data_IF_571953115708
#
_entry.id   IF_571953115708
#
_cell.length_a   1.000
_cell.length_b   1.000
_cell.length_c   1.000
_cell.angle_alpha   90.00
_cell.angle_beta   90.00
_cell.angle_gamma   90.00
#
_symmetry.space_group_name_H-M   'P 1'
#
loop_
_entity.id
_entity.type
_entity.pdbx_description
1 polymer ?
#
# COMPACT_ATOMS: atom_id res chain seq x y z
N UNK A 1 15.38 -5.49 -11.14
CA UNK A 1 15.39 -5.53 -9.46
C UNK A 1 13.98 -5.80 -9.04
N UNK A 2 13.64 -6.60 -7.92
CA UNK A 2 12.42 -6.84 -7.57
C UNK A 2 12.26 -6.51 -6.22
N UNK A 3 10.92 -5.92 -5.48
CA UNK A 3 10.48 -6.13 -4.43
C UNK A 3 10.58 -7.17 -3.40
N UNK A 4 11.04 -7.12 -2.33
CA UNK A 4 11.33 -8.70 -1.55
C UNK A 4 9.53 -9.04 -1.21
N UNK A 5 8.87 -8.12 -0.98
CA UNK A 5 7.94 -8.70 -0.09
C UNK A 5 6.64 -8.99 -1.58
N UNK A 6 6.48 -8.78 -2.35
CA UNK A 6 5.54 -8.81 -3.32
C UNK A 6 5.94 -9.23 -4.85
N UNK A 7 7.44 -9.33 -4.67
CA UNK A 7 8.57 -9.26 -5.93
C UNK A 7 8.01 -8.75 -7.53
N UNK A 8 7.25 -7.46 -7.07
CA UNK A 8 7.25 -6.36 -8.29
C UNK A 8 8.53 -5.40 -8.75
N UNK A 9 8.15 -5.61 -10.11
CA UNK A 9 9.14 -4.59 -10.38
C UNK A 9 9.59 -3.21 -10.04
N UNK A 10 10.33 -2.54 -10.20
CA UNK A 10 10.73 -0.95 -9.68
C UNK A 10 10.01 -0.23 -10.64
N UNK A 11 9.04 0.74 -9.66
CA UNK A 11 8.45 1.91 -10.41
C UNK A 11 9.41 2.76 -11.44
N UNK A 12 8.77 3.16 -12.83
CA UNK A 12 9.21 3.84 -13.87
C UNK A 12 8.53 5.13 -14.24
N UNK A 13 9.27 5.87 -14.45
CA UNK A 13 8.37 7.64 -15.25
C UNK A 13 8.82 7.64 -16.58
N UNK A 14 8.72 6.60 -17.18
CA UNK A 14 8.48 6.32 -19.04
C UNK A 14 6.91 5.36 -19.07
N UNK A 15 6.23 6.26 -19.67
CA UNK A 15 4.65 5.84 -20.02
C UNK A 15 4.66 4.53 -19.60
N UNK A 16 3.25 4.26 -18.77
CA UNK A 16 2.89 2.96 -18.63
C UNK A 16 2.48 2.14 -19.67
N UNK A 17 2.87 1.08 -20.52
CA UNK A 17 2.54 0.10 -21.02
C UNK A 17 3.46 -1.01 -21.64
N UNK A 18 3.16 -2.64 -21.20
CA UNK A 18 1.85 -3.35 -20.94
C UNK A 18 1.40 -3.66 -19.48
N UNK A 19 0.56 -3.78 -19.07
CA UNK A 19 0.08 -4.53 -17.83
C UNK A 19 1.01 -5.71 -17.63
N UNK A 20 2.03 -5.37 -16.73
CA UNK A 20 2.60 -7.04 -16.33
C UNK A 20 1.96 -8.09 -15.98
N UNK A 21 0.72 -7.98 -16.62
CA UNK A 21 -0.06 -9.63 -16.91
C UNK A 21 -0.44 -9.86 -14.58
N UNK A 22 -0.10 -8.83 -14.14
CA UNK A 22 -0.30 -8.99 -12.74
C UNK A 22 -1.57 -8.15 -12.25
N UNK A 23 -2.14 -7.98 -11.66
CA UNK A 23 -3.21 -7.35 -10.51
C UNK A 23 -2.50 -7.45 -8.65
N UNK A 24 -2.32 -6.32 -8.03
CA UNK A 24 -2.27 -6.34 -6.67
C UNK A 24 -3.21 -5.64 -6.36
N UNK A 25 -3.95 -6.30 -4.84
CA UNK A 25 -4.83 -5.73 -3.72
C UNK A 25 -4.34 -4.72 -2.90
N UNK A 26 -4.53 -3.50 -2.99
CA UNK A 26 -3.96 -2.90 -1.56
C UNK A 26 -5.26 -2.56 -0.65
N UNK A 27 -4.99 -3.25 0.59
CA UNK A 27 -5.98 -2.80 1.33
C UNK A 27 -5.68 -1.66 2.50
N UNK A 28 -6.63 -0.71 2.91
CA UNK A 28 -6.49 0.22 2.91
C UNK A 28 -6.07 1.59 2.30
N UNK A 29 -6.33 1.70 1.42
CA UNK A 29 -6.24 2.25 -0.16
C UNK A 29 -6.50 3.90 0.20
N UNK A 30 -7.24 4.52 1.18
CA UNK A 30 -7.19 5.57 1.52
C UNK A 30 -6.28 6.69 1.84
N UNK A 31 -5.32 5.66 2.94
CA UNK A 31 -4.23 5.84 3.96
C UNK A 31 -3.54 6.21 3.21
N UNK A 32 -2.42 7.46 3.87
CA UNK A 32 -1.34 7.34 3.33
C UNK A 32 -0.29 6.68 2.58
N UNK A 33 -0.02 5.09 3.48
CA UNK A 33 0.98 4.22 2.81
C UNK A 33 -0.19 3.81 1.71
N UNK A 34 -1.45 3.33 2.00
CA UNK A 34 -2.22 2.87 0.57
C UNK A 34 -2.02 3.81 -0.45
N UNK A 35 -2.36 4.64 -0.47
CA UNK A 35 -2.01 6.00 -1.79
C UNK A 35 -0.67 5.84 -2.41
N UNK A 36 0.19 5.50 -1.84
CA UNK A 36 1.57 5.87 -1.83
C UNK A 36 1.86 4.56 -3.03
N UNK A 37 1.62 3.47 -2.00
CA UNK A 37 1.59 2.10 -2.88
C UNK A 37 0.74 1.82 -4.03
N UNK A 38 -0.30 2.43 -4.08
CA UNK A 38 -0.90 2.50 -4.94
C UNK A 38 -0.16 3.00 -6.66
N UNK A 39 -0.57 4.19 -6.41
CA UNK A 39 0.82 4.92 -6.94
C UNK A 39 2.08 4.18 -7.64
N UNK A 40 2.58 3.98 -6.50
CA UNK A 40 4.23 3.59 -7.08
C UNK A 40 3.31 1.70 -8.03
N UNK A 41 2.89 1.40 -7.63
CA UNK A 41 2.20 -0.05 -8.15
C UNK A 41 1.58 -0.06 -9.44
N UNK A 42 1.06 1.16 -9.64
CA UNK A 42 0.22 1.56 -10.90
C UNK A 42 1.53 2.24 -11.80
N UNK A 43 2.37 2.86 -11.50
CA UNK A 43 3.66 3.34 -12.25
C UNK A 43 4.75 2.36 -12.43
N UNK A 44 4.87 1.03 -12.04
CA UNK A 44 5.46 -0.30 -12.33
C UNK A 44 4.36 -0.92 -13.36
N UNK A 45 3.18 -0.54 -13.79
CA UNK A 45 2.65 -1.19 -14.31
C UNK A 45 1.70 -2.28 -14.06
N UNK A 46 1.32 -2.51 -12.64
CA UNK A 46 0.90 -3.30 -12.25
C UNK A 46 -0.73 -2.81 -12.16
N UNK A 47 -2.25 -3.72 -12.32
CA UNK A 47 -3.41 -3.27 -12.15
C UNK A 47 -3.09 -3.48 -11.03
N UNK A 48 -3.62 -2.32 -10.00
CA UNK A 48 -4.31 -2.15 -8.71
C UNK A 48 -5.76 -2.12 -8.44
N UNK A 49 -6.01 -3.09 -7.18
CA UNK A 49 -7.55 -3.49 -6.84
C UNK A 49 -7.43 -2.80 -5.73
N UNK A 50 -7.97 -1.37 -5.35
CA UNK A 50 -8.03 -0.82 -3.86
C UNK A 50 -8.73 -1.00 -2.82
N UNK A 51 -8.87 -1.24 -2.07
CA UNK A 51 -9.65 -1.27 -0.64
C UNK A 51 -9.87 -0.13 0.10
N UNK A 52 -10.77 0.58 -0.48
CA UNK A 52 -11.25 2.01 0.86
C UNK A 52 -11.97 1.95 1.87
N UNK A 53 -12.50 0.70 2.26
CA UNK A 53 -13.42 0.50 3.29
C UNK A 53 -13.27 -1.38 3.52
N UNK A 54 -12.44 -1.31 4.28
CA UNK A 54 -12.16 -2.73 5.05
C UNK A 54 -13.26 -3.59 5.43
N UNK A 55 -13.99 -2.70 6.42
CA UNK A 55 -15.39 -3.53 6.92
C UNK A 55 -16.50 -3.95 6.24
N UNK A 56 -16.38 -3.72 4.64
CA UNK A 56 -17.45 -3.55 3.73
C UNK A 56 -17.90 -5.15 4.01
N UNK A 57 -19.17 -5.69 4.15
CA UNK A 57 -19.41 -7.02 4.61
C UNK A 57 -19.46 -8.07 3.63
N UNK A 58 -19.31 -7.36 2.10
CA UNK A 58 -18.96 -7.99 1.17
C UNK A 58 -17.65 -8.33 0.35
N UNK A 59 -16.75 -7.87 1.16
CA UNK A 59 -14.94 -7.35 1.11
C UNK A 59 -14.54 -8.21 0.07
N UNK A 60 -14.43 -9.77 0.69
CA UNK A 60 -14.27 -10.99 0.56
C UNK A 60 -14.44 -11.21 -1.30
N UNK A 61 -15.73 -11.23 -1.56
CA UNK A 61 -16.35 -11.47 -2.28
C UNK A 61 -16.22 -10.68 -3.73
N UNK A 62 -16.09 -9.26 -3.33
CA UNK A 62 -15.82 -8.34 -3.91
C UNK A 62 -14.39 -7.87 -5.44
N UNK A 63 -13.46 -8.25 -3.64
CA UNK A 63 -11.98 -8.69 -4.07
C UNK A 63 -12.12 -10.03 -4.85
N UNK A 64 -12.16 -10.56 -4.83
CA UNK A 64 -11.88 -11.90 -5.34
C UNK A 64 -12.53 -11.80 -6.83
N UNK A 65 -13.56 -11.50 -6.74
CA UNK A 65 -14.45 -11.22 -8.11
C UNK A 65 -13.57 -10.02 -9.13
N UNK A 66 -13.15 -9.46 -8.61
CA UNK A 66 -12.47 -8.11 -9.03
C UNK A 66 -11.11 -8.99 -9.74
N UNK A 67 -10.60 -9.64 -8.87
CA UNK A 67 -9.18 -10.42 -9.05
C UNK A 67 -9.30 -11.22 -10.17
N UNK A 68 -10.36 -12.15 -10.49
CA UNK A 68 -10.75 -13.05 -11.54
C UNK A 68 -11.09 -12.27 -12.82
N UNK A 69 -12.07 -11.33 -12.71
CA UNK A 69 -12.23 -10.58 -13.87
C UNK A 69 -11.10 -9.67 -14.39
N UNK A 70 -10.31 -9.24 -14.01
CA UNK A 70 -9.07 -8.39 -14.33
C UNK A 70 -8.01 -9.58 -15.35
N UNK A 71 -8.68 -10.90 -15.43
CA UNK A 71 -8.02 -11.78 -16.12
C UNK A 71 -6.33 -11.67 -16.10
N UNK A 72 -6.01 -11.37 -14.72
CA UNK A 72 -4.37 -11.12 -14.32
C UNK A 72 -3.84 -12.00 -13.69
N UNK A 73 -2.23 -12.74 -13.57
CA UNK A 73 -2.12 -13.21 -12.09
C UNK A 73 -2.17 -12.16 -11.54
N UNK A 74 -2.29 -12.83 -9.70
CA UNK A 74 -1.98 -12.09 -8.75
C UNK A 74 -0.88 -12.19 -8.12
N UNK A 75 -0.07 -10.69 -7.98
CA UNK A 75 1.08 -10.56 -7.70
C UNK A 75 1.26 -10.80 -5.78
N UNK A 76 -0.72 -10.67 -5.51
CA UNK A 76 -0.57 -10.33 -3.70
C UNK A 76 -1.42 -9.67 -3.23
N UNK A 77 -1.24 -9.15 -2.30
CA UNK A 77 -2.23 -8.84 -1.27
C UNK A 77 -1.05 -7.61 -0.32
N UNK A 78 -1.19 -6.01 -0.57
CA UNK A 78 -0.10 -5.18 0.16
C UNK A 78 -1.48 -4.64 1.27
N UNK A 79 -1.78 -4.98 2.43
CA UNK A 79 -1.96 -4.15 3.80
C UNK A 79 -1.39 -3.54 3.86
N UNK A 80 -2.21 -1.92 3.81
CA UNK A 80 -1.53 -0.77 4.43
C UNK A 80 -2.05 -0.68 5.97
N UNK A 81 -2.52 -1.18 6.42
CA UNK A 81 -3.41 -1.03 7.82
C UNK A 81 -2.62 -2.34 8.87
N UNK A 82 -2.87 -3.70 8.67
CA UNK A 82 -2.16 -4.30 8.98
C UNK A 82 -2.49 -4.82 10.41
N UNK A 83 -3.85 -4.82 10.83
CA UNK A 83 -4.44 -5.32 12.12
C UNK A 83 -5.23 -6.66 12.08
N UNK A 84 -5.67 -7.63 13.16
CA UNK A 84 -6.34 -8.52 13.23
C UNK A 84 -7.10 -8.63 12.09
N UNK A 85 -8.15 -8.04 12.21
CA UNK A 85 -9.38 -7.88 11.47
C UNK A 85 -9.04 -7.96 9.43
N UNK A 86 -8.26 -7.03 9.33
CA UNK A 86 -8.03 -6.70 8.15
C UNK A 86 -6.86 -8.16 7.42
N UNK A 87 -5.85 -8.29 8.15
CA UNK A 87 -5.43 -9.72 8.09
C UNK A 87 -5.60 -10.76 8.03
N UNK A 88 -7.00 -11.35 9.07
CA UNK A 88 -8.06 -12.53 8.85
C UNK A 88 -9.02 -12.30 7.50
N UNK A 89 -9.59 -11.55 7.26
CA UNK A 89 -10.10 -10.63 5.86
C UNK A 89 -9.44 -11.05 4.79
N UNK A 90 -7.90 -10.52 5.05
CA UNK A 90 -6.57 -11.16 3.65
C UNK A 90 -6.92 -12.48 3.45
N UNK A 91 -6.22 -13.10 4.68
CA UNK A 91 -6.32 -14.75 4.93
C UNK A 91 -7.32 -15.57 4.21
N UNK A 92 -8.34 -15.00 4.49
CA UNK A 92 -9.89 -15.72 3.53
C UNK A 92 -10.14 -15.00 1.96
N UNK A 93 -8.97 -14.07 1.58
CA UNK A 93 -9.10 -14.16 0.58
C UNK A 93 -8.38 -15.00 -0.39
N UNK A 94 -7.11 -14.80 0.38
CA UNK A 94 -6.01 -15.93 0.00
C UNK A 94 -6.80 -17.35 0.01
N UNK A 95 -7.57 -18.04 0.86
CA UNK A 95 -8.49 -19.05 0.66
C UNK A 95 -9.08 -19.44 -0.49
N UNK A 96 -9.39 -18.47 -1.43
CA UNK A 96 -9.99 -18.38 -2.48
C UNK A 96 -8.96 -18.44 -3.69
N UNK A 97 -7.80 -18.01 -3.57
CA UNK A 97 -6.82 -17.85 -4.31
C UNK A 97 -5.61 -18.61 -4.87
N UNK A 98 -5.71 -19.49 -3.59
CA UNK A 98 -4.73 -20.80 -3.31
C UNK A 98 -3.58 -20.09 -2.83
N UNK A 99 -3.59 -19.21 -2.47
CA UNK A 99 -2.39 -18.29 -1.91
C UNK A 99 -1.33 -17.27 -2.36
N UNK A 100 -0.24 -16.28 -1.88
CA UNK A 100 0.48 -15.77 -2.44
C UNK A 100 1.05 -14.78 -2.25
N UNK A 101 1.87 -13.92 -2.29
CA UNK A 101 2.62 -12.93 -1.19
C UNK A 101 1.66 -11.70 -0.99
N UNK A 102 2.14 -11.57 0.76
CA UNK A 102 1.29 -10.84 1.36
C UNK A 102 2.18 -9.87 2.14
N UNK A 103 1.98 -8.81 2.06
CA UNK A 103 2.75 -7.38 2.64
C UNK A 103 2.13 -7.04 3.27
N UNK A 104 2.92 -6.79 4.61
CA UNK A 104 2.23 -6.31 5.78
C UNK A 104 3.31 -5.10 6.84
N UNK A 105 2.49 -4.32 6.57
CA UNK A 105 3.02 -2.60 7.42
C UNK A 105 3.06 -2.98 8.61
N UNK A 106 2.70 -3.79 9.53
CA UNK A 106 2.70 -4.02 10.62
C UNK A 106 3.28 -5.41 11.19
N UNK A 107 3.93 -5.73 12.36
CA UNK A 107 4.16 -7.26 12.54
C UNK A 107 2.90 -8.14 12.76
N UNK A 108 2.86 -9.22 11.89
CA UNK A 108 1.38 -10.43 12.37
C UNK A 108 1.68 -10.51 13.56
N UNK A 109 0.87 -9.93 14.32
CA UNK A 109 1.23 -10.39 16.11
C UNK A 109 -0.81 -10.82 15.97
N UNK A 110 -0.90 -11.93 15.62
CA UNK A 110 -2.44 -12.07 15.04
C UNK A 110 -2.44 -13.88 15.95
N UNK A 111 -3.24 -14.18 15.91
CA UNK A 111 -3.60 -15.84 16.68
C UNK A 111 -3.49 -16.69 15.31
N UNK A 112 -3.53 -16.02 14.49
CA UNK A 112 -4.46 -16.46 12.91
C UNK A 112 -3.05 -17.51 12.89
N UNK A 113 -3.54 -18.61 12.38
CA UNK A 113 -2.12 -19.49 11.42
C UNK A 113 -2.19 -19.12 10.12
N UNK A 114 -1.21 -18.31 9.44
CA UNK A 114 -0.94 -18.42 8.10
C UNK A 114 -0.53 -19.57 7.55
N UNK A 115 -1.30 -19.97 6.08
CA UNK A 115 -0.77 -21.53 5.61
C UNK A 115 0.19 -21.05 4.77
N UNK A 116 0.98 -21.95 4.89
CA UNK A 116 2.35 -22.03 3.91
C UNK A 116 2.13 -22.06 2.44
N UNK A 117 1.38 -21.94 1.91
CA UNK A 117 1.35 -21.20 0.14
C UNK A 117 1.04 -19.62 0.66
N UNK A 118 1.18 -18.86 1.62
CA UNK A 118 1.26 -17.59 1.93
C UNK A 118 2.87 -17.46 1.79
N UNK A 119 3.61 -16.54 1.26
CA UNK A 119 4.62 -15.65 1.76
C UNK A 119 4.52 -14.21 2.53
N UNK A 120 4.76 -14.19 3.65
CA UNK A 120 4.47 -12.95 4.43
C UNK A 120 5.83 -12.26 3.66
N UNK A 121 5.93 -10.78 3.73
CA UNK A 121 6.65 -9.98 4.18
C UNK A 121 6.17 -8.73 4.74
N UNK A 122 7.33 -8.29 6.06
CA UNK A 122 6.74 -7.23 6.64
C UNK A 122 7.74 -6.63 5.85
N UNK A 123 7.12 -5.00 6.08
CA UNK A 123 8.08 -4.14 5.42
C UNK A 123 7.73 -2.89 6.44
N UNK A 124 9.09 -2.80 7.09
CA UNK A 124 9.54 -1.97 8.00
C UNK A 124 10.12 -0.80 7.73
N UNK A 125 9.85 0.79 7.92
CA UNK A 125 10.41 1.93 7.07
C UNK A 125 11.68 1.73 7.94
N UNK A 126 12.97 1.17 7.85
CA UNK A 126 14.11 1.48 8.51
C UNK A 126 15.24 2.71 7.82
N UNK A 127 14.55 3.28 6.94
CA UNK A 127 15.27 4.25 6.03
C UNK A 127 15.89 3.72 5.06
N UNK A 128 16.68 4.78 4.30
CA UNK A 128 17.24 4.59 2.80
C UNK A 128 18.21 3.19 3.20
N UNK A 129 17.77 2.63 2.00
CA UNK A 129 18.84 1.09 1.83
C UNK A 129 18.80 1.04 0.58
N UNK A 130 19.62 -0.10 0.20
CA UNK A 130 19.69 -0.61 -1.41
C UNK A 130 18.38 -1.10 -1.88
N UNK A 131 17.20 -1.02 -1.74
CA UNK A 131 15.44 -1.65 -1.79
C UNK A 131 15.25 0.16 -1.94
N UNK A 132 15.02 1.08 -1.60
CA UNK A 132 14.76 1.98 -1.19
C UNK A 132 14.73 3.32 -1.75
N UNK A 133 16.63 3.44 -1.53
CA UNK A 133 17.62 4.65 -1.98
C UNK A 133 17.33 4.35 -3.58
N UNK A 134 17.47 3.71 -4.30
CA UNK A 134 17.05 3.74 -6.10
C UNK A 134 15.62 4.44 -6.39
N UNK A 135 14.85 3.68 -5.45
CA UNK A 135 13.70 4.33 -6.01
C UNK A 135 13.27 5.93 -5.87
N UNK A 136 13.94 6.35 -4.28
CA UNK A 136 13.89 7.59 -4.11
C UNK A 136 14.63 8.66 -4.74
N UNK A 137 15.66 8.06 -5.22
CA UNK A 137 16.99 8.70 -6.16
C UNK A 137 16.36 8.72 -7.56
N UNK A 138 15.85 7.68 -8.28
CA UNK A 138 15.62 8.17 -9.74
C UNK A 138 13.73 8.02 -9.96
N UNK A 139 13.22 8.05 -8.69
CA UNK A 139 11.21 8.16 -9.29
C UNK A 139 11.30 8.99 -8.55
N UNK A 140 10.60 9.31 -7.02
CA UNK A 140 9.80 9.69 -6.70
C UNK A 140 9.97 11.54 -6.06
N UNK A 141 11.27 12.08 -6.37
CA UNK A 141 11.59 13.07 -6.61
C UNK A 141 10.94 13.73 -8.15
N UNK A 142 11.53 13.13 -9.20
CA UNK A 142 11.06 13.32 -10.58
C UNK A 142 9.66 13.05 -10.61
N UNK A 143 9.13 12.20 -10.12
CA UNK A 143 7.66 11.83 -10.16
C UNK A 143 6.62 13.11 -9.32
N UNK A 144 7.25 13.70 -8.60
CA UNK A 144 6.32 14.42 -8.21
C UNK A 144 6.34 16.08 -8.68
N UNK A 145 7.31 16.15 -9.04
CA UNK A 145 7.65 17.14 -10.08
C UNK A 145 7.28 17.34 -11.09
N UNK A 146 7.13 16.29 -12.18
CA UNK A 146 6.23 15.90 -13.35
C UNK A 146 4.50 15.64 -12.98
N UNK A 147 4.21 15.91 -11.15
CA UNK A 147 2.55 15.30 -10.84
C UNK A 147 2.29 13.83 -11.59
N UNK A 148 3.48 12.97 -11.75
CA UNK A 148 3.17 11.58 -12.14
C UNK A 148 2.61 10.96 -10.58
N UNK A 149 3.35 11.32 -9.41
CA UNK A 149 3.13 11.18 -8.36
C UNK A 149 2.12 12.38 -7.94
N UNK A 150 1.23 12.31 -6.73
CA UNK A 150 0.07 12.92 -6.47
C UNK A 150 1.02 12.82 -4.63
N UNK A 151 1.17 13.72 -4.09
CA UNK A 151 1.03 14.43 -2.15
C UNK A 151 -0.34 13.41 -2.00
N UNK A 152 -0.63 12.50 -1.41
CA UNK A 152 -1.90 11.66 -0.98
C UNK A 152 -1.98 10.97 0.31
N UNK A 153 -2.63 11.19 0.71
CA UNK A 153 -3.95 12.18 0.64
C UNK A 153 -3.53 13.30 0.62
N UNK A 154 -4.10 14.44 0.88
CA UNK A 154 -4.05 16.08 0.46
C UNK A 154 -3.85 16.30 2.00
N UNK A 155 -2.61 17.14 1.50
CA UNK A 155 -2.15 17.72 3.26
C UNK A 155 -3.27 18.25 3.94
N UNK A 156 -3.02 18.23 5.27
CA UNK A 156 -3.91 19.53 6.38
C UNK A 156 -3.05 20.09 6.46
N UNK A 157 -2.47 21.97 6.40
CA UNK A 157 -1.07 22.33 7.19
C UNK A 157 -1.86 22.80 8.28
N UNK A 158 -1.23 22.17 9.85
CA UNK A 158 -1.87 22.12 10.68
C UNK A 158 -1.18 23.97 11.69
N UNK A 159 -0.18 24.30 11.21
CA UNK A 159 0.57 25.47 11.67
C UNK A 159 1.68 25.36 10.83
N UNK A 160 2.39 26.58 11.23
CA UNK A 160 3.88 26.53 10.72
C UNK A 160 4.73 26.94 12.32
N UNK A 161 5.77 26.10 12.31
CA UNK A 161 6.82 26.60 13.42
C UNK A 161 6.42 24.85 13.97
N UNK A 162 7.78 24.96 14.71
CA UNK A 162 7.82 23.35 15.82
C UNK A 162 6.61 23.10 16.91
N UNK A 163 6.03 24.84 17.22
CA UNK A 163 5.20 24.67 18.96
C UNK A 163 4.23 24.34 18.15
N UNK A 164 3.52 23.87 16.50
CA UNK A 164 2.78 23.16 16.33
C UNK A 164 2.83 21.23 16.36
N UNK A 165 4.06 21.38 16.76
CA UNK A 165 4.16 19.58 16.69
C UNK A 165 3.28 18.91 17.85
N UNK A 166 3.28 19.54 18.83
CA UNK A 166 2.31 18.83 19.85
C UNK A 166 0.47 18.95 19.34
N UNK A 167 0.63 19.48 19.01
CA UNK A 167 -0.67 19.71 18.40
C UNK A 167 -1.21 18.60 17.28
N UNK A 168 -0.15 18.66 16.12
CA UNK A 168 -0.56 17.67 15.34
C UNK A 168 -0.30 16.04 15.83
N UNK A 169 0.51 15.90 16.85
CA UNK A 169 0.21 14.59 17.13
C UNK A 169 -1.21 14.32 18.00
N UNK A 170 -1.94 15.15 18.81
CA UNK A 170 -2.72 14.94 19.00
C UNK A 170 -4.21 14.67 17.87
N UNK A 171 -4.19 15.68 17.03
CA UNK A 171 -5.21 15.47 16.38
C UNK A 171 -4.80 13.98 15.53
N UNK A 172 -3.48 13.54 15.26
CA UNK A 172 -3.04 12.22 15.17
C UNK A 172 -3.43 10.71 15.25
N UNK A 173 -3.28 11.12 16.86
CA UNK A 173 -4.28 10.25 17.68
C UNK A 173 -5.12 9.89 17.65
N UNK A 174 -6.11 10.75 17.89
CA UNK A 174 -7.50 11.09 17.65
C UNK A 174 -8.54 10.20 16.20
N UNK A 175 -7.37 10.19 15.55
CA UNK A 175 -7.89 9.56 14.03
C UNK A 175 -7.71 10.71 13.23
N UNK A 176 -7.23 10.23 12.25
CA UNK A 176 -7.26 11.58 10.90
C UNK A 176 -8.25 10.38 9.61
N UNK A 177 -8.90 11.12 9.35
CA UNK A 177 -9.21 10.31 7.31
C UNK A 177 -9.23 11.19 6.46
N UNK A 178 -8.36 10.14 5.21
CA UNK A 178 -8.38 11.33 4.42
C UNK A 178 -8.08 12.55 3.78
N UNK A 179 -7.04 12.52 5.09
CA UNK A 179 -5.60 13.81 4.90
C UNK A 179 -4.35 13.38 5.65
N UNK A 180 -3.35 14.16 5.14
CA UNK A 180 -2.07 14.21 6.00
C UNK A 180 -2.06 15.08 6.49
N UNK A 181 -1.81 15.25 8.18
CA UNK A 181 -1.29 16.39 9.11
C UNK A 181 0.36 16.95 8.42
N UNK A 182 0.37 18.08 8.29
CA UNK A 182 1.53 18.60 7.75
C UNK A 182 2.07 19.76 9.23
N UNK A 183 3.14 20.01 9.29
CA UNK A 183 3.73 21.42 9.87
C UNK A 183 4.54 21.81 9.33
N UNK A 184 4.23 23.48 8.59
CA UNK A 184 5.21 23.36 8.05
C UNK A 184 6.48 24.54 8.43
N UNK A 185 7.82 24.70 8.11
CA UNK A 185 8.85 25.30 8.88
C UNK A 185 8.92 26.36 8.33
#
# INVERSE_FOLDING_TARGET
MHTPALALPYPSLKDSRPTAGKVVVVNGGSSSVGSVTTQLAAAAGIHVITVVDHKHPFLVENVVEAIRRSEQESAGIADAISISDTIATDLEIFGHLGGGHFALTHPHMGKEVVPDSIEIGMIWSGGVNEITGPVWRACIGAALEFGKLKYLPPPSVVGKGLEHIQEVLKLSKAGVSGTGLVVEL
#
